data_IF_421271569096
#
_entry.id   IF_421271569096
#
_cell.length_a   1.000
_cell.length_b   1.000
_cell.length_c   1.000
_cell.angle_alpha   90.00
_cell.angle_beta   90.00
_cell.angle_gamma   90.00
#
_symmetry.space_group_name_H-M   'P 1'
#
loop_
_entity.id
_entity.type
_entity.pdbx_description
1 polymer ?
#
# COMPACT_ATOMS: atom_id res chain seq x y z
N UNK A 1 -7.21 16.33 -15.92
CA UNK A 1 -8.39 15.41 -16.26
C UNK A 1 -8.37 15.51 -14.74
N UNK A 2 -9.90 15.57 -13.99
CA UNK A 2 -10.46 16.18 -13.09
C UNK A 2 -10.66 14.45 -12.29
N UNK A 3 -10.08 13.95 -11.52
CA UNK A 3 -10.26 12.92 -10.68
C UNK A 3 -11.34 12.55 -9.82
N UNK A 4 -11.98 13.22 -9.71
CA UNK A 4 -13.48 13.66 -8.60
C UNK A 4 -13.06 12.85 -7.16
N UNK A 5 -11.42 13.89 -6.82
CA UNK A 5 -11.43 12.75 -5.12
C UNK A 5 -11.54 14.12 -4.40
N UNK A 6 -11.89 15.50 -4.82
CA UNK A 6 -12.15 16.60 -3.81
C UNK A 6 -13.16 16.47 -3.05
N UNK A 7 -12.20 16.59 -1.44
CA UNK A 7 -13.51 16.19 -0.46
C UNK A 7 -13.69 14.96 -0.37
N UNK A 8 -13.41 14.18 -0.64
CA UNK A 8 -13.36 12.27 -0.38
C UNK A 8 -12.30 12.00 0.45
N UNK A 9 -12.25 11.37 1.67
CA UNK A 9 -11.92 10.86 2.99
C UNK A 9 -10.98 9.57 2.41
N UNK A 10 -8.97 9.85 2.53
CA UNK A 10 -8.58 8.29 2.25
C UNK A 10 -8.20 8.11 3.52
N UNK A 11 -7.84 7.07 3.97
CA UNK A 11 -7.09 6.47 5.10
C UNK A 11 -6.08 5.57 4.48
N UNK A 12 -4.65 6.37 4.57
CA UNK A 12 -3.81 5.25 3.96
C UNK A 12 -2.53 4.65 5.45
N UNK A 13 -2.73 3.42 5.02
CA UNK A 13 -2.15 2.82 6.00
C UNK A 13 -0.64 2.52 5.45
N UNK A 14 -0.09 2.59 6.22
CA UNK A 14 1.76 3.16 6.33
C UNK A 14 2.13 4.40 5.52
N UNK A 15 1.30 5.43 5.60
CA UNK A 15 0.87 6.49 4.95
C UNK A 15 2.20 6.94 5.10
N UNK A 16 2.91 6.79 6.51
CA UNK A 16 4.22 7.85 6.71
C UNK A 16 5.75 7.83 6.09
N UNK A 17 5.63 6.96 5.38
CA UNK A 17 6.67 6.53 4.58
C UNK A 17 7.10 5.98 3.03
N UNK A 18 7.76 5.51 2.58
CA UNK A 18 8.47 5.14 1.42
C UNK A 18 6.97 5.29 0.14
N UNK A 19 6.16 4.35 0.13
CA UNK A 19 5.23 4.29 -0.97
C UNK A 19 3.67 4.92 -0.21
N UNK A 20 3.38 4.48 1.17
CA UNK A 20 2.61 4.99 1.82
C UNK A 20 2.35 6.93 1.31
N UNK A 21 3.67 7.09 1.72
CA UNK A 21 3.39 9.00 1.68
C UNK A 21 3.83 9.41 0.49
N UNK A 22 3.67 8.96 -0.77
CA UNK A 22 3.88 9.08 -2.28
C UNK A 22 2.47 9.19 -2.65
N UNK A 23 2.12 8.39 -1.92
CA UNK A 23 0.41 8.03 -2.36
C UNK A 23 -0.69 8.99 -1.79
N UNK A 24 -0.16 9.27 -0.47
CA UNK A 24 -0.82 10.13 0.75
C UNK A 24 -0.86 11.70 -0.08
N UNK A 25 0.31 12.06 -0.44
CA UNK A 25 0.29 13.52 -1.02
C UNK A 25 0.39 13.16 -2.95
N UNK A 26 -0.17 12.15 -3.72
CA UNK A 26 -0.75 12.25 -5.01
C UNK A 26 -2.10 12.13 -4.37
N UNK A 27 -2.82 11.60 -3.42
CA UNK A 27 -3.95 11.77 -3.39
C UNK A 27 -4.89 12.80 -2.59
N UNK A 28 -3.43 13.72 -1.99
CA UNK A 28 -3.84 15.12 -1.36
C UNK A 28 -4.14 16.14 -2.55
N UNK A 29 -2.86 16.10 -3.70
CA UNK A 29 -3.14 16.59 -4.69
C UNK A 29 -3.93 17.05 -5.54
N UNK A 30 -4.77 15.89 -5.63
CA UNK A 30 -6.38 16.12 -6.25
C UNK A 30 -7.50 16.14 -4.87
N UNK A 31 -6.60 16.77 -4.01
CA UNK A 31 -7.75 17.53 -3.08
C UNK A 31 -8.67 16.87 -2.06
N UNK A 32 -8.08 15.15 -2.02
CA UNK A 32 -8.58 14.37 -1.13
C UNK A 32 -8.23 14.54 0.75
N UNK A 33 -8.63 14.76 1.44
CA UNK A 33 -8.79 14.78 2.63
C UNK A 33 -8.12 13.35 3.35
N UNK A 34 -6.80 13.76 3.72
CA UNK A 34 -5.69 12.60 4.24
C UNK A 34 -5.44 11.97 5.68
N UNK A 35 -6.20 10.57 6.03
CA UNK A 35 -5.94 10.20 7.34
C UNK A 35 -4.08 9.21 7.19
N UNK A 36 -3.26 9.68 7.75
CA UNK A 36 -1.77 9.27 7.25
C UNK A 36 -1.76 8.37 8.85
N UNK A 37 -1.91 6.58 8.58
CA UNK A 37 -1.30 6.19 9.70
C UNK A 37 0.01 5.51 9.37
N UNK A 38 0.70 5.38 10.56
CA UNK A 38 1.60 4.32 10.81
C UNK A 38 2.61 4.85 12.15
N UNK A 39 3.93 4.14 12.08
CA UNK A 39 4.04 3.53 13.67
C UNK A 39 5.28 4.54 14.28
N UNK A 40 5.68 5.54 13.30
CA UNK A 40 7.04 6.47 13.94
C UNK A 40 5.97 8.04 13.76
N UNK A 41 5.45 8.47 15.13
CA UNK A 41 4.95 10.00 15.32
C UNK A 41 6.01 11.07 14.66
N UNK A 42 7.32 10.82 14.59
CA UNK A 42 7.90 12.03 13.92
C UNK A 42 7.52 12.25 12.33
N UNK A 43 7.74 11.13 11.64
CA UNK A 43 7.25 10.36 10.32
C UNK A 43 5.81 11.00 9.55
N UNK A 44 4.96 10.89 10.87
CA UNK A 44 3.58 10.94 10.86
C UNK A 44 3.40 12.62 10.43
N UNK A 45 4.10 13.04 11.85
CA UNK A 45 3.89 14.72 11.43
C UNK A 45 4.46 14.99 10.33
N UNK A 46 5.56 14.74 9.98
CA UNK A 46 6.11 15.43 8.88
C UNK A 46 4.74 15.33 7.18
N UNK A 47 5.13 13.71 7.36
CA UNK A 47 4.01 13.72 5.94
C UNK A 47 2.68 14.43 6.45
N UNK A 48 1.82 14.33 7.55
CA UNK A 48 0.67 15.15 7.89
C UNK A 48 0.86 16.67 7.83
N UNK A 49 2.46 16.97 7.79
CA UNK A 49 2.12 19.02 7.48
C UNK A 49 2.15 19.12 5.89
N UNK A 50 2.81 17.88 5.03
CA UNK A 50 2.81 18.02 3.88
C UNK A 50 1.92 18.17 3.30
N UNK A 51 0.95 17.29 3.62
CA UNK A 51 -0.81 16.96 2.75
C UNK A 51 -1.36 17.25 3.49
N UNK A 52 -1.24 18.57 4.32
CA UNK A 52 -2.13 19.82 4.61
C UNK A 52 -2.19 21.05 3.99
N UNK A 53 -0.66 21.45 3.92
CA UNK A 53 -0.16 22.07 2.82
C UNK A 53 -0.98 21.70 1.22
N UNK A 54 -1.18 21.03 0.60
CA UNK A 54 -2.06 20.47 -0.54
C UNK A 54 -3.60 20.38 -0.13
N UNK A 55 -4.04 19.66 0.69
CA UNK A 55 -4.99 19.35 0.51
C UNK A 55 -6.14 19.84 2.07
N UNK A 56 -5.22 21.03 2.94
CA UNK A 56 -5.96 21.50 3.73
C UNK A 56 -6.53 20.87 5.05
N UNK A 57 -6.94 19.85 4.78
CA UNK A 57 -7.33 19.10 6.14
C UNK A 57 -6.47 17.31 6.06
N UNK A 58 -5.63 17.03 7.38
CA UNK A 58 -5.51 15.78 7.46
C UNK A 58 -5.11 15.54 8.74
N UNK A 59 -5.50 14.35 9.26
CA UNK A 59 -4.72 13.99 10.54
C UNK A 59 -3.68 13.15 10.83
N UNK A 60 -2.98 12.79 11.23
CA UNK A 60 -2.11 11.57 11.81
C UNK A 60 -2.52 10.46 12.67
N UNK A 61 -2.67 9.53 12.35
CA UNK A 61 -2.62 8.00 13.52
C UNK A 61 -1.42 7.75 14.12
N UNK A 62 -0.85 7.44 15.25
CA UNK A 62 -0.03 6.40 15.57
C UNK A 62 -1.21 4.96 15.88
N UNK A 63 -0.54 4.40 14.66
CA UNK A 63 -0.60 2.89 14.55
C UNK A 63 -0.18 1.75 13.64
N UNK A 64 -0.06 1.02 14.46
CA UNK A 64 0.14 -0.47 14.61
C UNK A 64 -0.55 -1.27 14.35
N UNK A 65 -0.37 -2.16 12.85
CA UNK A 65 -1.38 -2.61 12.10
C UNK A 65 -1.45 -4.08 12.81
N UNK A 66 -0.27 -4.32 13.78
CA UNK A 66 -0.03 -5.77 14.58
C UNK A 66 -1.15 -5.54 15.70
N UNK A 67 -1.70 -4.29 16.03
CA UNK A 67 -2.75 -4.46 17.10
C UNK A 67 -4.58 -3.98 16.63
N UNK A 68 -4.78 -5.36 16.33
CA UNK A 68 -6.35 -5.06 16.11
C UNK A 68 -7.41 -4.76 16.56
N UNK A 69 -7.10 -4.25 17.99
CA UNK A 69 -7.72 -3.74 18.77
C UNK A 69 -8.47 -1.90 18.55
N UNK A 70 -7.72 -1.38 18.23
CA UNK A 70 -7.50 -0.25 17.86
C UNK A 70 -8.20 0.05 16.72
N UNK A 71 -8.79 -0.90 15.87
CA UNK A 71 -9.06 0.00 14.58
C UNK A 71 -10.36 0.31 14.29
N UNK A 72 -11.38 0.16 15.19
CA UNK A 72 -12.82 0.09 15.42
C UNK A 72 -12.55 1.80 15.51
N UNK A 73 -11.68 2.12 17.28
CA UNK A 73 -11.08 3.70 17.41
C UNK A 73 -10.66 4.87 16.32
N UNK A 74 -9.60 3.88 15.75
CA UNK A 74 -8.85 4.56 15.15
C UNK A 74 -10.04 5.24 13.98
N UNK A 75 -10.70 4.20 13.46
CA UNK A 75 -11.85 4.63 12.13
C UNK A 75 -12.66 5.33 12.75
N UNK A 76 -13.40 5.06 13.60
CA UNK A 76 -14.20 6.47 14.37
C UNK A 76 -13.67 7.37 14.73
N UNK A 77 -12.53 7.53 15.35
CA UNK A 77 -11.33 9.11 14.71
C UNK A 77 -11.52 9.86 13.42
N UNK A 78 -11.31 9.11 12.25
CA UNK A 78 -10.93 9.61 11.26
C UNK A 78 -12.69 10.18 10.70
N UNK A 79 -13.40 9.05 11.26
CA UNK A 79 -14.66 9.29 10.71
C UNK A 79 -15.23 10.79 11.32
N UNK A 80 -15.19 11.22 12.42
CA UNK A 80 -15.26 12.44 13.02
C UNK A 80 -15.10 13.49 12.80
N UNK A 81 -13.87 13.64 12.60
CA UNK A 81 -12.61 14.89 12.24
C UNK A 81 -12.30 15.32 10.14
N UNK A 82 -12.68 13.86 9.69
CA UNK A 82 -12.79 13.74 8.21
C UNK A 82 -14.04 13.65 7.16
N UNK A 83 -14.48 13.07 8.58
CA UNK A 83 -15.81 12.39 6.98
C UNK A 83 -15.49 10.33 7.54
N UNK A 84 -16.69 10.26 6.19
CA UNK A 84 -16.65 8.56 6.58
C UNK A 84 -15.25 8.54 5.52
N UNK A 85 -14.79 7.03 5.43
CA UNK A 85 -13.40 6.83 4.67
C UNK A 85 -14.33 6.33 3.40
N UNK A 86 -14.28 6.91 2.15
CA UNK A 86 -14.27 6.62 1.05
C UNK A 86 -13.29 5.71 0.18
N UNK A 87 -11.63 6.37 0.38
CA UNK A 87 -10.82 5.69 -0.15
C UNK A 87 -9.92 4.89 0.84
N UNK A 88 -9.62 3.31 0.89
CA UNK A 88 -8.77 2.61 1.24
C UNK A 88 -7.71 2.19 1.21
N UNK A 89 -6.21 2.16 1.27
CA UNK A 89 -5.15 2.31 1.30
C UNK A 89 -4.42 1.53 1.71
N UNK A 90 -4.50 -0.30 1.76
CA UNK A 90 -3.88 -0.85 2.44
C UNK A 90 -2.34 -1.36 1.90
N UNK A 91 -1.54 -0.67 2.92
CA UNK A 91 0.01 -0.39 2.60
C UNK A 91 0.58 -0.87 4.04
N UNK A 92 1.44 -2.08 3.88
CA UNK A 92 1.41 -3.06 4.87
C UNK A 92 3.13 -2.65 4.90
N UNK A 93 3.76 -2.43 6.03
CA UNK A 93 5.03 -3.15 6.13
C UNK A 93 5.86 -4.32 5.82
N UNK A 94 6.83 -4.90 5.28
CA UNK A 94 7.06 -6.26 5.57
C UNK A 94 8.43 -6.65 6.12
N UNK A 95 8.12 -8.02 6.34
CA UNK A 95 9.08 -9.15 7.05
C UNK A 95 10.80 -8.64 7.01
N UNK A 96 11.20 -8.83 7.58
CA UNK A 96 13.06 -9.34 7.29
C UNK A 96 13.34 -10.42 6.15
N UNK A 97 14.23 -10.19 5.32
CA UNK A 97 14.35 -11.47 4.80
C UNK A 97 14.42 -12.39 5.38
N UNK A 98 13.25 -13.82 4.59
CA UNK A 98 13.14 -14.87 5.22
C UNK A 98 13.17 -15.70 4.17
N UNK A 99 14.41 -17.29 4.68
CA UNK A 99 14.27 -18.58 3.32
C UNK A 99 12.80 -19.09 3.73
N UNK A 100 12.76 -20.13 3.02
CA UNK A 100 11.17 -20.80 2.46
C UNK A 100 10.96 -21.55 3.87
N UNK A 101 12.06 -22.55 4.35
CA UNK A 101 12.28 -23.36 5.35
C UNK A 101 13.00 -22.80 6.55
N UNK A 102 12.20 -23.91 7.30
CA UNK A 102 12.85 -23.83 8.85
C UNK A 102 12.84 -22.03 9.68
N UNK A 103 11.73 -21.50 8.95
CA UNK A 103 11.03 -20.73 10.27
C UNK A 103 10.32 -20.69 11.20
N UNK A 104 10.42 -19.51 12.46
CA UNK A 104 9.19 -20.15 13.15
C UNK A 104 7.83 -19.96 12.79
N UNK A 105 7.05 -20.70 13.31
CA UNK A 105 6.09 -20.49 13.33
C UNK A 105 5.10 -19.36 14.08
N UNK A 106 5.69 -18.83 15.09
CA UNK A 106 5.67 -17.66 15.46
C UNK A 106 5.77 -16.72 14.70
N UNK A 107 6.76 -16.56 13.81
CA UNK A 107 7.14 -15.41 12.87
C UNK A 107 5.83 -15.53 12.00
N UNK A 108 5.56 -16.60 11.49
CA UNK A 108 4.48 -16.24 10.47
C UNK A 108 3.56 -15.67 11.17
N UNK A 109 2.77 -16.35 12.44
CA UNK A 109 1.47 -15.78 13.11
C UNK A 109 1.61 -14.02 12.89
N UNK A 110 2.45 -13.48 13.82
CA UNK A 110 2.96 -12.22 13.89
C UNK A 110 3.27 -10.98 12.13
N UNK A 111 3.32 -11.94 11.27
CA UNK A 111 3.36 -11.76 9.84
C UNK A 111 2.44 -11.51 9.46
N UNK A 112 1.42 -12.57 9.64
CA UNK A 112 -0.21 -12.84 8.98
C UNK A 112 -0.82 -12.23 9.66
N UNK A 113 -0.83 -11.69 10.86
CA UNK A 113 -1.67 -10.71 12.05
C UNK A 113 -1.20 -8.95 11.07
N UNK A 114 0.05 -8.66 11.27
CA UNK A 114 0.44 -7.39 10.51
C UNK A 114 -0.13 -7.29 9.22
N UNK A 115 0.13 -8.04 8.27
CA UNK A 115 0.19 -7.90 6.99
C UNK A 115 -1.00 -8.39 6.12
N UNK A 116 -2.08 -9.24 6.49
CA UNK A 116 -2.99 -9.84 6.49
C UNK A 116 -4.29 -9.90 7.06
N UNK A 117 -4.37 -10.15 8.24
CA UNK A 117 -5.67 -9.94 9.14
C UNK A 117 -5.95 -8.45 9.44
N UNK A 118 -4.83 -7.41 9.60
CA UNK A 118 -5.11 -6.29 9.81
C UNK A 118 -5.94 -6.08 8.27
N UNK A 119 -5.53 -6.10 7.35
CA UNK A 119 -6.03 -5.23 5.90
C UNK A 119 -7.06 -6.04 5.64
N UNK A 120 -7.71 -7.27 6.21
CA UNK A 120 -8.96 -7.52 5.92
C UNK A 120 -9.94 -6.82 7.44
N UNK A 121 -9.12 -6.87 8.16
CA UNK A 121 -10.36 -5.91 9.46
C UNK A 121 -10.71 -4.44 9.33
N UNK A 122 -9.53 -4.01 8.95
CA UNK A 122 -9.41 -2.54 8.59
C UNK A 122 -10.81 -2.61 7.46
N UNK A 123 -10.71 -2.70 5.90
CA UNK A 123 -11.59 -2.96 4.93
C UNK A 123 -12.93 -3.67 5.89
N UNK A 124 -13.11 -4.51 6.52
CA UNK A 124 -14.25 -4.83 6.88
C UNK A 124 -14.88 -4.28 7.83
N UNK A 125 -13.80 -2.93 8.41
CA UNK A 125 -14.33 -1.32 9.27
C UNK A 125 -15.02 -0.70 8.75
N UNK A 126 -14.65 -0.73 7.41
CA UNK A 126 -15.02 0.97 6.70
C UNK A 126 -16.29 0.36 5.80
N UNK A 127 -16.25 -0.92 5.06
CA UNK A 127 -16.93 -1.68 4.18
C UNK A 127 -18.59 -1.03 3.97
N UNK A 128 -19.02 -1.16 5.34
CA UNK A 128 -20.66 -1.03 5.09
C UNK A 128 -20.99 0.64 5.13
N UNK A 129 -20.20 1.23 5.09
CA UNK A 129 -20.30 2.72 5.00
C UNK A 129 -20.16 3.17 3.76
N UNK A 130 -19.22 2.64 2.91
CA UNK A 130 -18.80 2.61 1.83
C UNK A 130 -20.27 2.52 0.86
N UNK A 131 -20.85 1.14 1.41
CA UNK A 131 -22.03 0.37 1.02
C UNK A 131 -22.94 0.84 0.79
N UNK A 132 -23.40 1.98 2.25
CA UNK A 132 -24.68 2.43 2.05
C UNK A 132 -24.31 3.98 1.41
N UNK A 133 -23.44 4.45 0.78
CA UNK A 133 -23.35 5.65 -0.05
C UNK A 133 -23.23 4.78 -1.55
N UNK A 134 -22.46 3.54 -1.66
CA UNK A 134 -22.71 3.29 -3.27
C UNK A 134 -21.22 3.56 -3.42
N UNK A 135 -20.38 3.86 -3.01
CA UNK A 135 -19.14 4.52 -3.53
C UNK A 135 -17.75 4.02 -2.55
N UNK A 136 -17.07 3.25 -3.05
CA UNK A 136 -15.31 3.05 -1.98
C UNK A 136 -14.74 2.47 -3.49
N UNK A 137 -13.42 3.03 -2.89
CA UNK A 137 -11.83 2.86 -3.48
C UNK A 137 -11.01 1.79 -2.93
N UNK A 138 -10.93 0.52 -2.56
CA UNK A 138 -10.40 -0.38 -1.81
C UNK A 138 -9.02 -0.43 -2.72
N UNK A 139 -7.53 -0.19 -2.55
CA UNK A 139 -6.11 -0.28 -2.85
C UNK A 139 -5.45 -1.10 -2.18
N UNK A 140 -5.15 -2.23 -2.40
CA UNK A 140 -4.20 -2.88 -1.72
C UNK A 140 -1.82 -3.15 -2.38
N UNK A 141 -1.87 -2.56 -1.70
CA UNK A 141 -0.19 -2.39 -2.13
C UNK A 141 0.91 -3.77 -1.91
N UNK A 142 1.00 -4.79 -2.68
CA UNK A 142 1.30 -5.85 -2.39
C UNK A 142 3.09 -5.74 -3.01
N UNK A 143 3.38 -6.65 -3.80
CA UNK A 143 4.50 -6.66 -5.00
C UNK A 143 5.01 -7.51 -5.70
N UNK A 144 5.67 -7.51 -6.52
CA UNK A 144 5.96 -7.95 -7.41
C UNK A 144 6.21 -9.67 -7.39
N UNK A 145 6.41 -9.77 -5.98
CA UNK A 145 6.78 -11.18 -5.42
C UNK A 145 5.50 -12.05 -5.68
N UNK A 146 4.37 -11.30 -5.62
CA UNK A 146 2.72 -12.34 -5.69
C UNK A 146 3.10 -12.74 -7.29
N UNK A 147 4.07 -12.52 -7.90
CA UNK A 147 3.68 -12.87 -9.58
C UNK A 147 5.22 -13.65 -9.70
N UNK A 148 6.01 -13.18 -9.25
CA UNK A 148 7.88 -13.92 -9.09
C UNK A 148 8.50 -13.78 -8.30
N UNK A 149 7.73 -14.78 -7.39
CA UNK A 149 8.50 -14.82 -6.03
C UNK A 149 10.23 -14.45 -5.48
N UNK A 150 10.43 -13.70 -4.51
CA UNK A 150 11.40 -13.00 -4.73
C UNK A 150 12.37 -13.99 -4.06
N UNK A 151 13.73 -14.48 -4.01
CA UNK A 151 14.85 -15.21 -3.15
C UNK A 151 14.67 -14.38 -2.36
N UNK A 152 14.68 -15.18 -0.96
CA UNK A 152 15.31 -14.87 0.70
C UNK A 152 13.81 -13.99 1.09
N UNK A 153 12.19 -13.84 0.55
CA UNK A 153 11.52 -13.20 0.54
C UNK A 153 10.39 -14.02 1.40
N UNK A 154 10.22 -15.16 1.64
CA UNK A 154 9.45 -16.21 1.56
C UNK A 154 8.03 -15.46 2.13
N UNK A 155 8.07 -15.35 3.56
CA UNK A 155 7.06 -15.01 4.00
C UNK A 155 6.13 -13.65 3.38
N UNK A 156 7.12 -12.66 3.05
CA UNK A 156 6.55 -11.45 2.37
C UNK A 156 5.51 -12.47 0.84
N UNK A 157 6.07 -12.69 -0.07
CA UNK A 157 5.77 -13.70 -1.14
C UNK A 157 4.34 -14.18 -0.28
N UNK A 158 4.28 -15.03 0.35
CA UNK A 158 2.91 -16.23 0.45
C UNK A 158 2.48 -15.40 0.95
N UNK A 159 2.70 -14.07 1.63
CA UNK A 159 1.38 -13.54 2.66
C UNK A 159 0.83 -12.45 1.74
N UNK A 160 1.20 -12.22 1.07
CA UNK A 160 1.10 -10.94 0.05
C UNK A 160 0.46 -11.50 -0.82
N UNK A 161 0.74 -12.73 -1.15
CA UNK A 161 0.03 -13.68 -2.61
C UNK A 161 -1.77 -13.64 -2.25
N UNK A 162 -1.95 -14.50 -0.77
CA UNK A 162 -3.05 -14.28 -0.24
C UNK A 162 -4.12 -13.48 -0.38
N UNK A 163 -3.63 -12.33 -0.33
CA UNK A 163 -4.49 -10.86 -0.59
C UNK A 163 -4.71 -10.44 -1.97
N UNK A 164 -3.94 -11.68 -2.66
CA UNK A 164 -4.45 -11.43 -4.38
C UNK A 164 -5.67 -12.11 -4.46
N UNK A 165 -5.89 -13.29 -3.97
CA UNK A 165 -7.09 -13.77 -3.63
C UNK A 165 -8.41 -13.57 -3.22
N UNK A 166 -8.22 -13.29 -2.26
CA UNK A 166 -8.93 -12.18 -1.16
C UNK A 166 -9.43 -10.97 -2.12
N UNK A 167 -8.67 -10.22 -2.33
CA UNK A 167 -8.93 -8.86 -3.11
C UNK A 167 -9.52 -9.35 -4.27
N UNK A 168 -9.56 -10.40 -4.74
CA UNK A 168 -10.85 -10.52 -5.91
C UNK A 168 -11.71 -11.76 -5.74
N UNK A 169 -11.85 -11.82 -4.77
CA UNK A 169 -13.39 -12.53 -3.66
C UNK A 169 -14.18 -11.04 -3.39
N UNK A 170 -13.50 -10.57 -2.70
CA UNK A 170 -14.08 -8.87 -2.19
C UNK A 170 -14.73 -8.49 -3.78
N UNK A 171 -13.83 -8.14 -4.76
CA UNK A 171 -14.35 -7.45 -5.87
C UNK A 171 -15.60 -7.75 -6.69
N UNK A 172 -15.88 -8.82 -6.75
CA UNK A 172 -16.94 -9.43 -6.79
C UNK A 172 -18.41 -9.64 -6.10
N UNK A 173 -18.09 -9.13 -4.55
CA UNK A 173 -18.99 -9.34 -3.80
C UNK A 173 -19.28 -7.44 -3.67
N UNK A 174 -18.26 -6.80 -3.65
CA UNK A 174 -19.00 -5.38 -3.43
C UNK A 174 -19.01 -4.33 -5.14
N UNK A 175 -18.84 -5.19 -5.93
CA UNK A 175 -18.72 -4.42 -7.20
C UNK A 175 -20.58 -3.59 -7.48
N UNK A 176 -21.27 -4.59 -7.29
CA UNK A 176 -22.80 -4.13 -7.02
C UNK A 176 -23.23 -2.97 -6.43
N UNK A 177 -22.48 -2.47 -5.35
CA UNK A 177 -22.44 -1.52 -4.57
C UNK A 177 -21.45 -0.51 -4.53
N UNK A 178 -21.01 -0.27 -6.09
CA UNK A 178 -20.39 0.86 -6.62
C UNK A 178 -18.97 1.13 -5.51
N UNK A 179 -18.74 -0.03 -5.52
CA UNK A 179 -17.06 -0.28 -4.72
C UNK A 179 -16.05 -1.09 -5.64
N UNK A 180 -14.97 -0.61 -5.92
CA UNK A 180 -13.82 -0.98 -6.39
C UNK A 180 -12.91 -2.05 -5.40
N UNK A 181 -12.33 -3.02 -5.66
CA UNK A 181 -11.16 -3.46 -5.13
C UNK A 181 -9.83 -3.72 -6.05
N UNK A 182 -8.71 -3.43 -5.66
CA UNK A 182 -7.68 -3.70 -7.10
C UNK A 182 -6.22 -4.28 -6.24
N UNK A 183 -5.79 -4.75 -6.71
CA UNK A 183 -4.01 -4.97 -5.90
C UNK A 183 -3.41 -4.03 -6.94
N UNK A 184 -2.10 -3.05 -6.66
CA UNK A 184 -1.55 -2.57 -6.95
C UNK A 184 0.28 -3.26 -6.70
N UNK A 185 0.76 -3.38 -8.19
CA UNK A 185 1.99 -4.16 -7.55
C UNK A 185 3.55 -3.32 -8.00
N UNK A 186 3.86 -2.77 -7.02
CA UNK A 186 5.34 -1.92 -6.94
C UNK A 186 6.60 -3.39 -7.70
N UNK A 187 7.14 -2.42 -8.83
CA UNK A 187 8.56 -2.74 -8.35
C UNK A 187 9.49 -2.47 -7.92
N UNK A 188 10.43 -2.40 -8.51
CA UNK A 188 11.93 -1.42 -7.45
C UNK A 188 11.79 -0.02 -8.12
N UNK A 189 10.86 0.51 -6.30
CA UNK A 189 10.68 1.70 -6.21
C UNK A 189 11.52 2.47 -5.40
N UNK A 190 12.37 3.45 -5.59
CA UNK A 190 13.17 4.15 -4.96
C UNK A 190 12.97 4.49 -3.64
N UNK A 191 12.67 3.85 -3.02
CA UNK A 191 12.22 3.93 -1.55
C UNK A 191 13.34 3.43 -0.25
N UNK A 192 13.23 3.97 1.07
CA UNK A 192 14.56 3.81 2.34
C UNK A 192 13.67 1.85 2.23
N UNK A 193 12.86 1.18 1.98
CA UNK A 193 12.33 -0.33 2.48
C UNK A 193 13.41 -0.72 1.01
N UNK A 194 13.44 -0.37 -0.37
CA UNK A 194 14.51 -0.67 -1.22
C UNK A 194 15.78 -0.44 -1.21
N UNK A 195 16.29 0.49 -0.32
CA UNK A 195 17.60 0.59 -0.06
C UNK A 195 18.01 -0.49 1.08
N UNK A 196 17.13 -0.78 2.25
CA UNK A 196 17.66 -1.97 2.96
C UNK A 196 17.88 -3.04 2.58
N UNK A 197 16.88 -3.75 1.15
CA UNK A 197 17.31 -4.81 0.47
C UNK A 197 18.71 -4.83 -0.17
N UNK A 198 18.81 -3.57 -1.09
CA UNK A 198 19.88 -3.50 -1.87
C UNK A 198 21.07 -3.64 -0.52
N UNK A 199 20.94 -2.98 0.02
CA UNK A 199 22.14 -3.38 1.69
C UNK A 199 22.11 -4.77 1.88
N UNK A 200 21.21 -5.28 2.34
CA UNK A 200 20.79 -6.85 2.74
C UNK A 200 22.13 -7.57 1.52
N UNK A 201 21.36 -7.26 0.32
CA UNK A 201 22.01 -7.92 -1.08
C UNK A 201 23.29 -7.63 -1.18
N UNK A 202 23.74 -6.42 -0.71
CA UNK A 202 24.90 -6.14 -1.03
C UNK A 202 26.02 -6.68 0.03
N UNK A 203 25.61 -6.79 1.54
CA UNK A 203 26.31 -7.56 2.49
C UNK A 203 26.78 -9.01 2.61
N UNK A 204 25.57 -9.81 2.35
CA UNK A 204 25.35 -11.12 1.73
C UNK A 204 26.23 -11.65 0.61
N UNK A 205 26.27 -10.59 -0.18
CA UNK A 205 26.79 -10.95 -1.75
C UNK A 205 28.30 -10.38 -1.49
N UNK A 206 28.70 -9.95 -0.38
CA UNK A 206 30.37 -9.05 -0.51
C UNK A 206 30.46 -7.92 -1.73
N UNK A 207 29.56 -7.40 -1.76
CA UNK A 207 29.46 -6.32 -3.13
C UNK A 207 29.09 -5.20 -2.01
N UNK A 208 28.97 -4.04 -3.28
CA UNK A 208 28.54 -2.32 -2.71
C UNK A 208 27.38 -2.27 -3.10
N UNK A 209 26.69 -1.46 -2.28
CA UNK A 209 25.16 -1.10 -2.58
C UNK A 209 25.09 -0.59 -3.98
N UNK A 210 25.96 0.13 -4.85
CA UNK A 210 26.11 0.89 -5.62
C UNK A 210 25.99 -0.04 -7.06
N UNK A 211 26.60 -0.97 -6.73
CA UNK A 211 27.19 -2.58 -8.03
C UNK A 211 25.52 -3.32 -7.62
N UNK A 212 24.92 -3.45 -6.56
CA UNK A 212 23.94 -4.51 -6.53
C UNK A 212 22.62 -3.22 -7.41
N UNK A 213 22.59 -2.09 -6.83
CA UNK A 213 21.65 -1.11 -7.53
C UNK A 213 21.56 -0.54 -8.75
N UNK A 214 22.98 -0.70 -9.69
CA UNK A 214 22.98 -1.16 -11.23
C UNK A 214 22.53 -2.30 -11.43
N UNK A 215 22.87 -3.17 -11.05
CA UNK A 215 22.68 -4.31 -11.84
C UNK A 215 21.18 -4.83 -11.48
N UNK A 216 20.63 -4.54 -10.59
CA UNK A 216 18.91 -4.54 -10.67
C UNK A 216 18.33 -3.78 -11.00
N UNK A 217 19.10 -2.40 -11.54
CA UNK A 217 18.73 -1.30 -12.42
C UNK A 217 18.56 -2.06 -14.11
N UNK A 218 19.80 -2.67 -14.11
CA UNK A 218 19.78 -3.46 -15.91
C UNK A 218 19.22 -4.09 -16.08
N UNK A 219 18.25 -5.04 -15.03
CA UNK A 219 17.02 -5.78 -15.29
C UNK A 219 15.56 -5.53 -15.75
N UNK A 220 15.70 -4.32 -15.18
CA UNK A 220 14.26 -3.42 -15.44
C UNK A 220 14.41 -2.72 -17.18
N UNK A 221 13.50 -3.16 -17.99
CA UNK A 221 13.33 -2.90 -19.26
C UNK A 221 13.29 -1.23 -19.41
N UNK A 222 13.08 -0.36 -18.53
CA UNK A 222 13.22 1.28 -18.23
C UNK A 222 14.46 1.44 -17.96
N UNK A 223 15.34 0.75 -17.66
CA UNK A 223 16.64 1.34 -16.95
C UNK A 223 17.17 1.66 -15.79
N UNK A 224 16.05 1.43 -15.31
CA UNK A 224 16.08 2.59 -13.68
C UNK A 224 15.18 2.28 -12.26
N UNK A 225 15.43 2.36 -11.23
CA UNK A 225 14.37 1.94 -10.50
C UNK A 225 13.15 3.35 -10.88
N UNK A 226 11.96 3.15 -10.42
CA UNK A 226 10.68 3.79 -10.31
C UNK A 226 11.03 4.92 -9.12
N UNK A 227 10.21 5.90 -9.29
CA UNK A 227 10.11 7.11 -8.12
C UNK A 227 8.70 6.64 -7.10
N UNK A 228 8.91 7.20 -6.11
CA UNK A 228 7.64 7.24 -5.60
C UNK A 228 6.48 7.99 -6.11
N UNK A 229 6.86 9.32 -6.47
CA UNK A 229 5.25 9.83 -7.15
C UNK A 229 5.30 9.11 -8.22
N UNK A 230 5.73 8.21 -9.53
CA UNK A 230 5.23 7.52 -10.10
C UNK A 230 4.25 6.33 -9.43
N UNK A 231 4.62 5.93 -8.61
CA UNK A 231 3.82 4.82 -7.62
C UNK A 231 2.34 5.66 -7.31
N UNK A 232 2.40 6.87 -6.38
CA UNK A 232 1.54 7.49 -6.27
C UNK A 232 0.43 8.03 -6.93
N UNK A 233 1.10 8.78 -8.27
CA UNK A 233 0.51 8.62 -9.51
C UNK A 233 -1.02 7.37 -9.92
N UNK A 234 -0.31 6.60 -9.86
CA UNK A 234 -1.14 5.26 -10.56
C UNK A 234 -2.42 4.91 -9.42
N UNK A 235 -2.01 5.56 -7.97
CA UNK A 235 -3.06 5.26 -6.94
C UNK A 235 -4.18 6.11 -6.88
N UNK A 236 -3.48 7.52 -7.17
CA UNK A 236 -4.70 8.29 -7.37
C UNK A 236 -5.42 8.36 -8.84
N UNK A 237 -5.31 7.67 -9.64
CA UNK A 237 -5.64 7.32 -10.98
C UNK A 237 -7.01 6.09 -10.21
N UNK A 238 -6.02 5.06 -10.13
CA UNK A 238 -7.25 3.76 -9.46
C UNK A 238 -8.22 4.44 -8.48
N UNK A 239 -8.06 5.63 -7.29
CA UNK A 239 -8.71 5.72 -6.59
C UNK A 239 -10.09 6.95 -7.20
N UNK A 240 -9.63 7.17 -8.85
CA UNK A 240 -10.60 8.21 -9.16
C UNK A 240 -12.08 7.54 -9.78
N UNK A 241 -12.83 8.51 -9.56
CA UNK A 241 -13.96 8.03 -11.02
C UNK A 241 -13.82 7.51 -12.12
N UNK A 242 -12.56 8.08 -12.82
CA UNK A 242 -12.41 7.56 -14.18
C UNK A 242 -11.89 6.12 -14.49
N UNK A 243 -11.64 5.59 -13.21
CA UNK A 243 -11.05 3.88 -13.11
C UNK A 243 -12.46 3.17 -12.50
N UNK A 244 -13.67 3.91 -11.98
CA UNK A 244 -14.63 3.09 -11.74
C UNK A 244 -14.91 1.70 -12.54
N UNK A 245 -14.71 1.50 -13.84
CA UNK A 245 -14.90 0.15 -14.91
C UNK A 245 -13.44 -1.01 -14.51
N UNK A 246 -12.14 -0.52 -13.20
CA UNK A 246 -11.29 -1.25 -12.71
C UNK A 246 -11.42 -1.84 -11.52
N UNK A 247 -11.75 -3.20 -11.21
CA UNK A 247 -12.05 -3.95 -10.09
C UNK A 247 -11.21 -5.38 -10.37
N UNK A 248 -11.20 -5.68 -9.81
CA UNK A 248 -10.64 -6.91 -9.17
C UNK A 248 -9.46 -7.18 -9.71
N UNK A 249 -8.26 -6.54 -10.04
CA UNK A 249 -7.41 -6.05 -11.43
C UNK A 249 -6.12 -6.40 -10.17
N UNK A 250 -5.21 -6.92 -10.57
CA UNK A 250 -3.73 -6.30 -10.58
C UNK A 250 -3.30 -6.08 -11.13
N UNK A 251 -2.45 -4.27 -10.93
CA UNK A 251 -1.93 -3.02 -11.73
C UNK A 251 -0.54 -3.46 -11.27
N UNK A 252 0.48 -3.68 -12.44
CA UNK A 252 2.07 -3.43 -12.17
C UNK A 252 2.38 -2.10 -12.44
N UNK A 253 3.02 -1.52 -11.89
CA UNK A 253 3.83 -0.45 -11.35
C UNK A 253 5.59 -0.80 -10.92
N UNK A 254 6.45 -1.21 -12.49
CA UNK A 254 7.35 -1.95 -12.16
C UNK A 254 8.19 -2.15 -13.64
N UNK A 255 8.35 -1.12 -14.02
CA UNK A 255 8.99 -0.58 -15.76
C UNK A 255 9.12 -1.66 -16.43
N UNK A 256 8.79 -2.66 -16.28
CA UNK A 256 8.41 -4.06 -17.23
C UNK A 256 9.27 -4.47 -16.42
N UNK A 257 9.72 -4.59 -15.82
CA UNK A 257 10.74 -5.79 -14.87
C UNK A 257 9.75 -7.36 -14.50
N UNK A 258 8.71 -7.23 -14.71
CA UNK A 258 8.29 -9.00 -14.70
C UNK A 258 7.39 -9.11 -16.03
N UNK A 259 8.81 -10.31 -17.04
CA UNK A 259 8.11 -10.67 -18.32
C UNK A 259 7.34 -11.63 -18.43
N UNK A 260 6.16 -11.89 -17.30
CA UNK A 260 5.24 -12.53 -17.74
C UNK A 260 3.76 -11.56 -18.52
N UNK A 261 3.19 -11.63 -19.06
CA UNK A 261 2.03 -11.14 -19.51
C UNK A 261 0.84 -11.15 -18.26
#
# INVERSE_FOLDING_TARGET
>A
MEFGLKGKTALVLGGSGGLGRAIALALAAEGAKIAVAGTKPAAIQETQTVVAALAGKSIGLAWDLADLSVIDANVSSIESQLGPVDILINNTGGPPPTTAAGQDPALWLKQFQSMVLSVIAVTDRVLPSMRQRHWGRIITSTSSGVVAPIPNLAISNALRLSLVGWSKTLSREVGKDGITANIILPGRIATDRLRFLDESRARRDGRTVEEVAQESAATIPIGRYGKPEEYGAVVAFLASESAAYITGSVIRVDGGMIPSV
#
